data_IF_091453772721
#
_entry.id   IF_091453772721
#
_cell.length_a   1.000
_cell.length_b   1.000
_cell.length_c   1.000
_cell.angle_alpha   90.00
_cell.angle_beta   90.00
_cell.angle_gamma   90.00
#
_symmetry.space_group_name_H-M   'P 1'
#
loop_
_entity.id
_entity.type
_entity.pdbx_description
1 polymer ?
#
# COMPACT_ATOMS: atom_id res chain seq x y z
N UNK A 1 -12.98 6.15 10.78
CA UNK A 1 -12.13 5.12 9.37
C UNK A 1 -12.08 3.83 9.83
N UNK A 2 -11.97 2.80 8.81
CA UNK A 2 -11.38 1.26 9.15
C UNK A 2 -10.63 1.04 8.29
N UNK A 3 -9.26 0.09 9.27
CA UNK A 3 -7.82 -0.64 8.23
C UNK A 3 -8.78 -1.57 7.89
N UNK A 4 -7.92 -2.45 7.06
CA UNK A 4 -8.37 -3.67 6.41
C UNK A 4 -6.78 -4.39 6.44
N UNK A 5 -6.69 -5.40 6.76
CA UNK A 5 -4.72 -6.27 6.94
C UNK A 5 -5.54 -7.31 6.01
N UNK A 6 -4.86 -7.37 5.04
CA UNK A 6 -4.78 -8.68 3.76
C UNK A 6 -3.49 -9.33 4.01
N UNK A 7 -2.83 -10.28 4.71
CA UNK A 7 -2.34 -11.06 4.73
C UNK A 7 -1.58 -11.94 3.20
N UNK A 8 -1.16 -11.65 2.41
CA UNK A 8 -0.68 -12.12 1.14
C UNK A 8 0.46 -13.31 0.95
N UNK A 9 1.25 -13.74 2.30
CA UNK A 9 1.95 -14.45 2.41
C UNK A 9 1.69 -15.37 3.66
N UNK A 10 2.08 -16.48 4.12
CA UNK A 10 1.97 -16.97 5.67
C UNK A 10 2.97 -16.52 6.57
N UNK A 11 2.95 -16.17 7.62
CA UNK A 11 4.14 -15.59 8.49
C UNK A 11 5.15 -16.39 8.54
N UNK A 12 6.33 -16.42 8.38
CA UNK A 12 7.56 -17.23 8.66
C UNK A 12 7.82 -17.84 10.25
N UNK A 13 7.92 -19.54 10.14
CA UNK A 13 7.81 -19.20 11.95
C UNK A 13 7.33 -18.94 13.10
N UNK A 14 7.88 -18.39 14.56
CA UNK A 14 6.95 -18.28 15.66
C UNK A 14 7.03 -16.93 15.42
N UNK A 15 6.86 -15.94 14.10
CA UNK A 15 6.44 -14.66 13.82
C UNK A 15 5.14 -14.49 14.44
N UNK A 16 4.36 -15.39 15.09
CA UNK A 16 2.67 -15.36 15.77
C UNK A 16 2.98 -14.72 17.28
N UNK A 17 4.23 -14.41 17.53
CA UNK A 17 4.33 -14.17 18.91
C UNK A 17 5.93 -13.05 19.67
N UNK A 18 7.02 -12.89 18.86
CA UNK A 18 8.06 -11.87 18.83
C UNK A 18 8.79 -11.35 18.02
N UNK A 19 8.40 -11.24 16.60
CA UNK A 19 8.97 -10.31 15.89
C UNK A 19 8.52 -9.94 14.91
N UNK A 20 7.13 -8.92 14.55
CA UNK A 20 6.40 -8.65 13.68
C UNK A 20 7.64 -7.89 12.31
N UNK A 21 8.65 -8.40 12.03
CA UNK A 21 9.44 -7.78 11.20
C UNK A 21 8.88 -7.56 9.96
N UNK A 22 8.38 -6.70 9.02
CA UNK A 22 7.84 -6.65 7.46
C UNK A 22 8.52 -7.36 6.39
N UNK A 23 9.90 -7.94 6.73
CA UNK A 23 10.17 -9.18 6.38
C UNK A 23 10.12 -10.53 6.56
N UNK A 24 9.28 -11.37 7.07
CA UNK A 24 8.57 -12.10 7.62
C UNK A 24 7.27 -12.71 7.19
N UNK A 25 6.80 -11.61 6.84
CA UNK A 25 5.36 -12.10 5.71
C UNK A 25 4.44 -10.41 5.78
N UNK A 26 4.13 -10.51 4.23
CA UNK A 26 3.83 -9.57 3.32
C UNK A 26 2.40 -9.56 4.00
N UNK A 27 1.75 -8.26 3.93
CA UNK A 27 0.55 -7.86 4.60
C UNK A 27 0.03 -6.54 3.33
N UNK A 28 -0.99 -7.00 2.56
CA UNK A 28 -1.54 -5.30 1.72
C UNK A 28 -2.40 -4.63 3.33
N UNK A 29 -2.04 -3.51 3.50
CA UNK A 29 -3.46 -2.70 4.07
C UNK A 29 -4.23 -1.65 3.33
N UNK A 30 -5.23 -1.79 3.64
CA UNK A 30 -6.34 -1.25 2.91
C UNK A 30 -6.88 -0.04 4.07
N UNK A 31 -6.79 1.53 3.48
CA UNK A 31 -7.24 2.10 4.54
C UNK A 31 -8.48 2.60 3.75
N UNK A 32 -9.92 2.76 4.75
CA UNK A 32 -10.89 3.22 4.46
C UNK A 32 -11.05 4.46 5.03
N UNK A 33 -11.52 5.52 4.78
CA UNK A 33 -11.41 6.79 4.75
C UNK A 33 -13.03 7.36 4.67
N UNK A 34 -13.89 7.46 5.68
CA UNK A 34 -15.51 8.02 5.50
C UNK A 34 -14.72 9.17 5.45
N UNK A 35 -15.29 9.95 3.84
CA UNK A 35 -15.47 11.84 3.55
C UNK A 35 -16.60 12.09 4.88
N UNK A 36 -16.20 12.86 6.22
CA UNK A 36 -17.29 13.74 6.28
C UNK A 36 -18.01 14.42 5.55
N UNK A 37 -19.13 15.10 5.57
CA UNK A 37 -19.60 16.25 4.44
C UNK A 37 -18.46 17.23 4.47
N UNK A 38 -18.12 18.01 3.74
CA UNK A 38 -17.41 19.15 3.78
C UNK A 38 -18.26 20.44 4.34
N UNK A 39 -18.49 21.39 5.38
CA UNK A 39 -18.71 22.34 5.77
C UNK A 39 -18.56 24.01 4.13
N UNK A 40 -19.60 24.47 3.64
CA UNK A 40 -19.27 25.23 2.31
C UNK A 40 -18.19 26.01 2.08
N UNK A 41 -17.36 26.32 3.21
CA UNK A 41 -16.79 27.82 3.27
C UNK A 41 -14.64 27.54 2.82
N UNK A 42 -14.42 26.54 2.07
CA UNK A 42 -12.99 26.68 2.06
C UNK A 42 -13.07 26.30 0.35
N UNK A 43 -13.20 27.25 -0.80
CA UNK A 43 -13.38 27.24 -2.00
C UNK A 43 -11.74 27.57 -2.64
N UNK A 44 -11.15 28.50 -2.29
CA UNK A 44 -9.91 29.34 -3.14
C UNK A 44 -8.60 28.61 -3.53
N UNK A 45 -7.83 28.39 -2.62
CA UNK A 45 -6.82 27.65 -2.68
C UNK A 45 -6.87 25.91 -2.75
N UNK A 46 -8.27 25.60 -2.39
CA UNK A 46 -8.12 23.88 -2.78
C UNK A 46 -8.85 23.87 -4.10
N UNK A 47 -9.15 24.72 -4.38
CA UNK A 47 -9.66 24.47 -5.65
C UNK A 47 -8.70 24.69 -7.01
N UNK A 48 -7.56 25.32 -6.79
CA UNK A 48 -6.57 25.10 -7.95
C UNK A 48 -5.84 23.93 -7.58
N UNK A 49 -5.44 23.49 -6.56
CA UNK A 49 -4.37 22.45 -6.14
C UNK A 49 -5.33 21.20 -6.87
N UNK A 50 -6.61 20.75 -6.53
CA UNK A 50 -7.85 20.11 -7.36
C UNK A 50 -8.01 20.26 -8.77
N UNK A 51 -7.83 21.38 -9.15
CA UNK A 51 -7.76 21.60 -10.69
C UNK A 51 -6.71 20.94 -11.27
N UNK A 52 -5.17 21.66 -10.85
CA UNK A 52 -4.36 21.33 -11.37
C UNK A 52 -4.08 19.09 -11.29
N UNK A 53 -4.60 19.38 -10.43
CA UNK A 53 -4.59 17.75 -10.35
C UNK A 53 -5.54 16.61 -10.90
N UNK A 54 -6.56 17.29 -11.10
CA UNK A 54 -7.45 16.76 -12.04
C UNK A 54 -7.20 17.13 -13.16
N UNK A 55 -6.41 17.89 -14.23
CA UNK A 55 -6.19 18.36 -15.37
C UNK A 55 -5.08 17.62 -15.57
N UNK A 56 -3.88 16.96 -14.78
CA UNK A 56 -2.92 16.32 -14.63
C UNK A 56 -3.28 14.81 -14.84
N UNK A 57 -4.13 14.36 -13.85
CA UNK A 57 -4.89 13.32 -14.22
C UNK A 57 -5.70 12.99 -15.61
N UNK A 58 -6.41 13.98 -15.75
CA UNK A 58 -7.66 13.83 -17.39
C UNK A 58 -6.59 13.92 -18.60
N UNK A 59 -5.37 14.59 -18.45
CA UNK A 59 -3.91 14.74 -19.32
C UNK A 59 -3.15 13.28 -19.77
N UNK A 60 -2.76 12.77 -18.62
CA UNK A 60 -2.20 11.27 -18.01
C UNK A 60 -3.16 9.90 -18.88
N UNK A 61 -4.35 10.21 -18.54
CA UNK A 61 -5.55 9.62 -19.05
C UNK A 61 -5.56 9.59 -20.60
N UNK A 62 -5.43 11.09 -21.25
CA UNK A 62 -5.43 10.81 -22.26
C UNK A 62 -4.15 10.31 -23.13
N UNK A 63 -2.95 10.01 -22.41
CA UNK A 63 -1.68 9.56 -23.42
C UNK A 63 -2.17 8.08 -23.19
N UNK A 64 -3.23 7.14 -22.73
CA UNK A 64 -3.25 6.05 -22.62
C UNK A 64 -4.56 5.81 -23.67
N UNK A 65 -5.00 6.83 -24.14
CA UNK A 65 -6.24 6.83 -25.28
C UNK A 65 -5.96 7.21 -26.45
N UNK A 66 -4.61 7.43 -26.80
CA UNK A 66 -3.68 7.83 -28.06
C UNK A 66 -3.57 6.86 -29.02
N UNK A 67 -3.34 7.31 -30.64
CA UNK A 67 -3.50 6.36 -31.21
C UNK A 67 -1.96 5.33 -30.67
N UNK A 68 -2.22 4.28 -31.06
CA UNK A 68 -1.67 2.92 -31.03
C UNK A 68 -0.27 3.24 -31.57
N UNK A 69 0.69 2.94 -31.08
CA UNK A 69 2.29 3.13 -31.18
C UNK A 69 2.73 4.55 -31.28
N UNK A 70 2.31 5.36 -30.66
CA UNK A 70 2.41 7.09 -30.41
C UNK A 70 3.50 6.93 -29.18
N UNK A 71 4.25 8.15 -28.91
CA UNK A 71 5.14 8.10 -27.99
C UNK A 71 4.58 8.16 -26.59
N UNK A 72 3.05 8.83 -26.74
CA UNK A 72 2.37 9.22 -25.32
C UNK A 72 2.02 7.85 -24.96
N UNK A 73 1.21 7.14 -25.86
CA UNK A 73 1.10 5.67 -25.13
C UNK A 73 2.06 4.98 -24.43
N UNK A 74 3.11 4.90 -25.55
CA UNK A 74 4.21 4.52 -24.88
C UNK A 74 4.89 4.87 -23.70
N UNK A 75 5.08 5.90 -23.22
CA UNK A 75 4.83 6.80 -22.12
C UNK A 75 4.02 6.34 -21.15
N UNK A 76 3.00 6.43 -21.70
CA UNK A 76 1.81 5.74 -20.67
C UNK A 76 1.77 4.45 -20.13
N UNK A 77 2.33 3.89 -21.09
CA UNK A 77 2.63 2.04 -20.43
C UNK A 77 3.77 1.79 -19.48
N UNK A 78 5.29 2.88 -20.31
CA UNK A 78 6.22 2.86 -19.00
C UNK A 78 5.75 3.51 -17.72
N UNK A 79 5.25 4.85 -17.63
CA UNK A 79 4.60 5.20 -16.53
C UNK A 79 4.04 4.27 -15.50
N UNK A 80 3.39 3.44 -15.85
CA UNK A 80 2.66 2.25 -15.36
C UNK A 80 2.89 1.13 -14.68
N UNK A 81 4.39 0.83 -15.62
CA UNK A 81 5.38 -0.10 -14.97
C UNK A 81 6.44 0.50 -13.78
N UNK A 82 6.40 1.98 -14.02
CA UNK A 82 6.82 2.73 -13.09
C UNK A 82 6.08 2.28 -11.57
N UNK A 83 5.08 2.65 -11.79
CA UNK A 83 3.37 2.49 -10.78
C UNK A 83 3.98 1.34 -10.09
N UNK A 84 4.06 0.03 -10.89
CA UNK A 84 3.70 -1.53 -10.78
C UNK A 84 5.23 -1.67 -9.85
N UNK A 85 6.04 -0.98 -10.02
CA UNK A 85 7.24 -0.97 -9.61
C UNK A 85 7.93 -0.69 -8.04
N UNK A 86 7.00 0.35 -7.81
CA UNK A 86 6.35 0.77 -6.19
C UNK A 86 5.60 0.18 -5.13
N UNK A 87 6.64 -0.21 -4.31
CA UNK A 87 5.72 -1.09 -3.21
C UNK A 87 4.72 -1.22 -2.65
N UNK A 88 3.78 -2.38 -2.89
CA UNK A 88 1.96 -1.72 -2.77
C UNK A 88 2.34 -1.17 -1.58
N UNK A 89 3.60 -1.08 0.03
CA UNK A 89 3.21 -0.77 0.65
C UNK A 89 3.18 0.91 0.82
N UNK A 90 4.15 1.34 0.06
CA UNK A 90 3.93 2.94 0.13
C UNK A 90 2.65 3.22 -0.79
N UNK A 91 2.17 2.78 -1.76
CA UNK A 91 1.19 2.95 -2.51
C UNK A 91 -0.43 3.15 -1.34
N UNK A 92 -0.57 1.93 -0.70
CA UNK A 92 -1.35 1.88 0.44
C UNK A 92 -1.41 3.23 1.25
N UNK A 93 -0.11 3.39 1.50
CA UNK A 93 -0.22 4.39 2.94
C UNK A 93 -0.48 5.88 1.92
N UNK A 94 0.09 5.85 0.87
CA UNK A 94 -0.26 7.39 -0.29
C UNK A 94 -1.50 7.31 -0.30
N UNK A 95 -2.67 6.60 -0.13
CA UNK A 95 -4.00 6.75 -0.30
C UNK A 95 -4.56 7.47 0.91
N UNK A 96 -4.20 7.22 2.09
CA UNK A 96 -4.22 7.84 3.28
C UNK A 96 -3.92 9.49 2.93
N UNK A 97 -5.05 9.88 3.36
CA UNK A 97 -5.22 11.87 3.76
C UNK A 97 -5.39 11.78 5.13
N UNK A 98 -4.30 12.47 5.96
CA UNK A 98 -4.39 12.96 7.29
C UNK A 98 -5.22 13.92 7.76
N UNK A 99 -5.72 15.05 6.68
CA UNK A 99 -7.03 16.03 6.12
C UNK A 99 -8.00 15.52 6.65
N UNK A 100 -8.19 14.17 5.67
CA UNK A 100 -10.10 13.65 5.87
C UNK A 100 -10.06 12.46 7.15
N UNK A 101 -8.64 12.14 7.85
CA UNK A 101 -8.99 11.17 8.88
C UNK A 101 -9.24 11.41 10.11
N UNK A 102 -9.63 11.18 10.99
CA UNK A 102 -9.82 11.56 12.30
C UNK A 102 -8.89 12.02 12.90
N UNK A 103 -8.92 13.52 13.48
CA UNK A 103 -8.00 14.46 13.72
C UNK A 103 -7.31 13.79 15.77
N UNK A 104 -6.29 13.27 15.88
CA UNK A 104 -5.94 13.26 16.82
C UNK A 104 -5.90 14.77 17.88
N UNK A 105 -6.70 15.59 18.91
CA UNK A 105 -6.60 16.55 19.48
C UNK A 105 -5.10 15.89 20.46
N UNK A 106 -4.05 16.40 20.06
CA UNK A 106 -3.00 16.54 21.31
C UNK A 106 -3.24 17.72 21.95
N UNK A 107 -3.21 16.87 23.73
CA UNK A 107 -3.09 18.61 24.46
C UNK A 107 -1.57 18.58 24.80
N UNK A 108 -1.25 19.27 23.99
CA UNK A 108 0.28 20.04 23.81
C UNK A 108 0.30 20.69 22.79
N UNK A 109 1.30 22.23 23.38
CA UNK A 109 2.04 23.06 22.23
C UNK A 109 1.33 24.49 22.32
N UNK A 110 0.19 24.74 21.67
CA UNK A 110 -0.35 25.64 22.00
C UNK A 110 -1.81 26.40 22.89
N UNK A 111 -1.50 27.07 23.53
CA UNK A 111 -2.82 27.58 24.89
C UNK A 111 -3.90 28.21 24.40
N UNK A 112 -4.79 27.39 23.42
CA UNK A 112 -5.90 28.13 22.66
C UNK A 112 -7.18 26.63 23.46
N UNK A 113 -7.43 27.23 24.89
CA UNK A 113 -8.64 26.46 25.09
C UNK A 113 -10.03 26.55 24.22
N UNK A 114 -9.91 25.54 23.08
CA UNK A 114 -11.09 25.69 22.31
C UNK A 114 -11.68 24.07 22.90
N UNK A 115 -12.55 23.96 23.65
CA UNK A 115 -13.85 23.09 23.54
C UNK A 115 -14.25 21.98 23.46
N UNK A 116 -13.63 20.77 23.62
CA UNK A 116 -13.98 19.64 23.69
C UNK A 116 -15.01 19.16 22.77
N UNK A 117 -13.72 18.12 21.85
CA UNK A 117 -14.54 16.85 20.58
C UNK A 117 -13.77 16.15 20.82
N UNK A 118 -13.23 15.28 22.12
CA UNK A 118 -12.74 14.29 22.54
C UNK A 118 -13.50 13.15 21.08
N UNK A 119 -12.27 13.23 20.05
CA UNK A 119 -12.75 11.74 19.34
C UNK A 119 -12.51 10.81 19.51
N UNK A 120 -13.47 10.29 20.10
CA UNK A 120 -13.57 8.53 20.68
C UNK A 120 -14.14 7.92 19.30
N UNK A 121 -13.86 8.21 18.44
CA UNK A 121 -13.79 7.05 17.00
C UNK A 121 -12.75 5.92 17.07
N UNK A 122 -13.02 5.10 17.49
CA UNK A 122 -12.27 3.52 17.33
C UNK A 122 -12.00 3.22 16.34
N UNK A 123 -10.73 3.09 15.67
CA UNK A 123 -10.56 2.39 14.48
C UNK A 123 -10.65 1.18 14.17
N UNK A 124 -11.13 0.42 13.73
CA UNK A 124 -11.17 -1.33 14.02
C UNK A 124 -10.06 -1.49 12.41
N UNK A 125 -9.07 -2.28 13.19
CA UNK A 125 -8.27 -3.09 12.16
C UNK A 125 -8.72 -4.64 12.07
N UNK A 126 -9.07 -4.61 11.13
CA UNK A 126 -9.59 -5.87 10.32
C UNK A 126 -8.72 -7.15 10.30
N UNK A 127 -8.82 -8.47 10.85
CA UNK A 127 -7.84 -8.93 10.43
C UNK A 127 -8.62 -10.60 10.45
N UNK A 128 -7.90 -11.72 9.49
CA UNK A 128 -7.97 -12.99 9.60
C UNK A 128 -7.81 -13.43 10.68
N UNK A 129 -8.54 -13.96 11.65
CA UNK A 129 -8.04 -14.73 12.68
C UNK A 129 -7.36 -16.04 12.11
N UNK A 130 -7.76 -16.82 11.17
CA UNK A 130 -6.85 -17.98 10.97
C UNK A 130 -5.37 -17.86 10.61
N UNK A 131 -5.30 -17.00 10.15
CA UNK A 131 -3.41 -16.72 9.59
C UNK A 131 -3.19 -15.30 11.00
N UNK A 132 -3.89 -14.31 11.36
CA UNK A 132 -2.97 -13.67 12.40
C UNK A 132 -3.61 -13.39 13.80
N UNK A 133 -3.04 -12.70 14.32
CA UNK A 133 -3.30 -12.58 15.80
C UNK A 133 -3.58 -11.62 16.07
N UNK A 134 -4.57 -10.53 16.75
CA UNK A 134 -4.78 -9.41 16.80
C UNK A 134 -3.47 -8.34 17.17
N UNK A 135 -2.93 -8.67 18.41
CA UNK A 135 -1.43 -8.45 18.78
C UNK A 135 -0.59 -8.11 17.34
N UNK A 136 -0.91 -9.30 17.04
CA UNK A 136 0.33 -9.21 16.13
C UNK A 136 0.17 -8.32 14.77
N UNK A 137 -0.84 -8.77 14.07
CA UNK A 137 -1.54 -7.28 13.27
C UNK A 137 -0.61 -5.77 13.72
N UNK A 138 -1.27 -5.51 14.56
CA UNK A 138 -0.80 -4.07 14.98
C UNK A 138 0.44 -3.62 15.63
N UNK A 139 1.34 -5.05 15.65
CA UNK A 139 2.72 -4.80 16.27
C UNK A 139 3.42 -4.71 14.70
N UNK A 140 2.68 -5.56 13.64
CA UNK A 140 3.10 -5.69 12.32
C UNK A 140 3.47 -3.98 11.16
N UNK A 141 2.16 -3.93 11.84
CA UNK A 141 1.29 -2.24 11.00
C UNK A 141 2.52 -1.60 11.82
N UNK A 142 2.44 -1.61 13.04
CA UNK A 142 3.65 -0.22 13.75
C UNK A 142 5.46 -0.42 13.05
N UNK A 143 5.33 -2.00 13.32
CA UNK A 143 7.06 -2.26 12.56
C UNK A 143 6.88 -1.32 10.98
N UNK A 144 6.17 -1.72 10.06
CA UNK A 144 5.81 -1.38 9.03
C UNK A 144 6.33 0.43 8.74
N UNK A 145 5.38 0.93 9.59
CA UNK A 145 5.44 2.31 9.09
C UNK A 145 6.89 2.58 9.97
N UNK A 146 7.12 2.16 11.23
CA UNK A 146 8.36 2.80 11.67
C UNK A 146 10.12 2.66 10.80
N UNK A 147 9.75 1.30 10.54
CA UNK A 147 10.88 0.56 9.03
C UNK A 147 10.68 1.82 7.69
N UNK A 148 9.52 1.87 7.15
CA UNK A 148 9.56 2.69 6.02
C UNK A 148 9.47 4.16 6.08
N UNK A 149 9.10 5.32 7.14
CA UNK A 149 8.83 6.83 7.55
C UNK A 149 9.91 7.23 7.24
N UNK A 150 11.20 6.76 7.26
CA UNK A 150 12.29 7.13 7.05
C UNK A 150 13.05 7.02 5.74
N UNK A 151 12.44 6.14 5.55
CA UNK A 151 12.98 6.10 4.05
C UNK A 151 11.74 6.76 2.68
N UNK A 152 10.92 7.14 2.98
CA UNK A 152 10.11 7.97 2.72
C UNK A 152 10.76 9.77 2.72
N UNK A 153 10.58 9.94 3.98
CA UNK A 153 11.60 11.16 4.27
C UNK A 153 12.60 11.65 3.24
N UNK A 154 13.94 10.34 3.21
CA UNK A 154 14.78 10.47 2.32
C UNK A 154 14.88 10.29 1.27
N UNK A 155 13.76 9.33 0.72
CA UNK A 155 13.06 9.83 -1.08
C UNK A 155 12.34 11.43 -1.36
N UNK A 156 11.48 11.56 -0.60
CA UNK A 156 11.32 13.43 -0.90
C UNK A 156 12.28 14.27 -0.81
N UNK A 157 13.09 14.52 -0.16
CA UNK A 157 14.36 15.04 -0.53
C UNK A 157 15.17 14.97 -1.45
N UNK A 158 15.53 13.85 -1.54
CA UNK A 158 16.33 13.25 -3.11
C UNK A 158 15.58 13.47 -3.92
N UNK A 159 14.43 13.20 -4.58
CA UNK A 159 13.63 13.74 -5.40
C UNK A 159 13.43 15.65 -5.59
N UNK A 160 13.25 15.90 -4.64
CA UNK A 160 12.75 17.55 -4.74
C UNK A 160 14.62 18.14 -4.84
N UNK A 161 15.48 17.79 -4.43
CA UNK A 161 16.68 18.10 -4.95
C UNK A 161 17.45 17.91 -6.35
N UNK A 162 16.46 16.55 -6.81
CA UNK A 162 17.06 16.08 -8.03
C UNK A 162 16.23 17.03 -8.68
N UNK A 163 15.37 17.32 -8.89
CA UNK A 163 14.01 17.94 -9.73
C UNK A 163 14.63 19.15 -10.40
N UNK A 164 15.43 20.33 -9.79
CA UNK A 164 15.64 21.84 -10.27
C UNK A 164 16.89 20.93 -11.64
N UNK A 165 17.62 20.41 -11.42
CA UNK A 165 19.15 19.76 -11.95
C UNK A 165 18.13 18.90 -13.24
N UNK A 166 16.67 18.32 -13.31
CA UNK A 166 16.39 18.26 -14.13
C UNK A 166 15.50 19.34 -15.32
N UNK A 167 15.14 20.31 -14.80
CA UNK A 167 14.68 21.32 -15.15
C UNK A 167 14.89 22.18 -16.21
N UNK A 168 16.39 21.87 -17.11
CA UNK A 168 17.24 22.45 -18.48
C UNK A 168 15.78 21.90 -19.47
N UNK A 169 15.45 20.18 -18.89
CA UNK A 169 15.21 19.55 -20.72
C UNK A 169 13.92 20.38 -21.18
N UNK A 170 13.29 21.40 -20.22
CA UNK A 170 12.10 21.99 -20.71
C UNK A 170 12.42 22.78 -22.09
N UNK A 171 13.41 23.42 -22.54
CA UNK A 171 13.70 24.14 -23.52
C UNK A 171 12.88 23.52 -25.11
N UNK A 172 12.77 22.39 -24.96
CA UNK A 172 12.25 21.55 -26.32
C UNK A 172 10.92 21.21 -26.67
N UNK A 173 10.24 21.59 -27.48
CA UNK A 173 8.52 22.02 -27.63
C UNK A 173 7.39 20.90 -27.66
N UNK A 174 8.66 20.10 -27.93
CA UNK A 174 7.98 19.20 -28.85
C UNK A 174 7.29 17.82 -27.87
N UNK A 175 8.31 17.72 -26.13
CA UNK A 175 8.23 16.49 -25.49
C UNK A 175 8.45 17.41 -23.96
N UNK A 176 6.98 17.15 -23.50
CA UNK A 176 7.37 17.83 -22.16
C UNK A 176 8.45 16.87 -21.29
N UNK A 177 9.35 17.63 -20.45
CA UNK A 177 9.96 17.78 -19.24
C UNK A 177 10.17 16.61 -18.59
N UNK A 178 9.38 15.33 -19.22
CA UNK A 178 9.41 13.87 -18.40
C UNK A 178 10.49 13.78 -17.27
N UNK A 179 11.52 14.22 -17.58
CA UNK A 179 12.76 13.83 -15.75
C UNK A 179 12.37 14.71 -14.83
N UNK A 180 11.69 16.40 -15.27
CA UNK A 180 11.54 16.71 -13.92
C UNK A 180 9.88 16.49 -13.54
N UNK A 181 8.93 16.18 -14.25
CA UNK A 181 7.91 15.80 -14.00
C UNK A 181 7.61 14.56 -12.74
N UNK A 182 8.94 13.63 -13.73
CA UNK A 182 8.65 12.77 -12.28
C UNK A 182 9.47 12.74 -11.24
N UNK A 183 10.66 13.17 -11.66
CA UNK A 183 10.92 14.07 -10.05
C UNK A 183 10.54 14.70 -9.22
N UNK A 184 9.24 15.86 -9.67
CA UNK A 184 8.50 16.31 -9.17
C UNK A 184 7.48 15.57 -8.49
N UNK A 185 6.75 14.14 -9.05
CA UNK A 185 5.63 13.50 -8.56
C UNK A 185 5.84 12.51 -8.01
N UNK A 186 7.99 11.79 -7.80
CA UNK A 186 8.18 11.18 -7.00
C UNK A 186 8.53 11.65 -5.52
N UNK A 187 8.65 12.97 -5.10
CA UNK A 187 9.11 13.45 -4.40
C UNK A 187 7.47 13.79 -4.02
N UNK A 188 6.97 14.38 -4.47
CA UNK A 188 5.35 14.60 -3.97
C UNK A 188 5.07 12.93 -2.93
N UNK A 189 5.14 11.76 -3.92
CA UNK A 189 4.45 10.45 -3.47
C UNK A 189 5.16 10.03 -2.36
N UNK A 190 6.21 10.55 -1.94
CA UNK A 190 6.99 10.22 -1.07
C UNK A 190 6.83 10.91 0.03
N UNK A 191 6.55 12.31 0.01
CA UNK A 191 5.86 13.37 0.74
C UNK A 191 4.31 12.94 1.04
N UNK A 192 3.70 12.66 0.41
CA UNK A 192 2.21 12.08 0.70
C UNK A 192 2.53 10.52 2.17
N UNK A 193 3.31 9.21 1.30
CA UNK A 193 3.82 8.37 2.15
C UNK A 193 4.10 8.49 3.56
N UNK A 194 5.14 9.88 3.55
CA UNK A 194 5.66 10.06 4.89
C UNK A 194 4.59 10.95 5.90
N UNK A 195 3.87 11.32 5.42
CA UNK A 195 3.01 12.38 5.91
C UNK A 195 2.13 11.02 6.60
N UNK A 196 1.28 10.00 5.92
CA UNK A 196 0.60 9.54 5.99
C UNK A 196 1.15 8.36 7.10
N UNK A 197 2.82 7.98 7.13
CA UNK A 197 3.24 7.00 8.40
C UNK A 197 3.43 7.46 9.42
N UNK A 198 3.65 9.16 9.64
CA UNK A 198 3.30 9.87 10.56
C UNK A 198 2.10 9.97 11.53
N UNK A 199 0.97 10.29 10.81
CA UNK A 199 -0.19 10.34 11.01
C UNK A 199 -0.83 8.66 11.47
N UNK A 200 -0.57 7.95 10.88
CA UNK A 200 -0.22 6.54 11.62
C UNK A 200 -0.01 6.09 12.53
N UNK A 201 1.28 6.78 12.85
CA UNK A 201 1.85 6.42 14.21
C UNK A 201 1.12 7.44 15.17
N UNK A 202 0.96 8.31 15.10
CA UNK A 202 -0.15 9.09 15.60
C UNK A 202 -1.52 8.58 16.15
N UNK A 203 -1.85 7.54 15.30
CA UNK A 203 -2.91 6.92 16.08
C UNK A 203 -2.75 5.53 16.61
N UNK A 204 -1.81 5.12 16.54
CA UNK A 204 -0.72 3.85 17.04
C UNK A 204 -0.34 3.99 18.30
N UNK A 205 0.19 5.26 18.58
CA UNK A 205 0.95 5.94 20.06
C UNK A 205 -0.40 6.23 20.78
N UNK A 206 -1.62 7.13 20.38
CA UNK A 206 -2.77 7.02 21.22
C UNK A 206 -3.96 6.21 21.29
N UNK A 207 -3.47 5.00 21.31
CA UNK A 207 -4.25 3.53 21.45
C UNK A 207 -5.74 3.80 20.36
N UNK A 208 -5.71 4.81 19.50
CA UNK A 208 -7.21 4.58 18.92
C UNK A 208 -6.97 3.34 17.50
N UNK A 209 -6.26 2.48 17.64
CA UNK A 209 -6.62 1.62 16.76
C UNK A 209 -6.61 0.16 17.33
N UNK A 210 -7.70 -0.44 17.16
CA UNK A 210 -8.10 -1.49 17.89
C UNK A 210 -8.03 -2.39 16.82
N UNK A 211 -7.64 -3.67 17.45
CA UNK A 211 -7.50 -5.24 16.34
C UNK A 211 -8.90 -5.95 16.56
N UNK A 212 -9.64 -6.46 15.75
CA UNK A 212 -11.08 -6.50 15.74
C UNK A 212 -11.04 -7.66 14.15
N UNK A 213 -11.53 -9.01 14.80
CA UNK A 213 -11.59 -9.98 14.42
C UNK A 213 -13.12 -10.19 12.82
N UNK A 214 -12.14 -10.19 12.04
CA UNK A 214 -12.97 -10.31 10.74
C UNK A 214 -13.35 -11.62 10.34
N UNK A 215 -15.22 -12.29 10.12
CA UNK A 215 -15.74 -13.33 9.72
C UNK A 215 -16.02 -13.12 7.98
N UNK A 216 -15.85 -11.94 7.55
CA UNK A 216 -15.69 -11.83 6.12
C UNK A 216 -14.50 -11.70 5.51
N UNK A 217 -13.64 -11.72 6.19
CA UNK A 217 -12.12 -11.94 5.70
C UNK A 217 -11.82 -13.46 5.91
N UNK A 218 -12.32 -14.22 7.35
CA UNK A 218 -12.22 -15.70 7.44
C UNK A 218 -13.01 -16.54 6.38
N UNK A 219 -14.14 -16.08 5.58
CA UNK A 219 -14.83 -16.64 4.87
C UNK A 219 -13.67 -16.63 3.79
N UNK A 220 -13.36 -15.62 3.34
CA UNK A 220 -12.71 -15.04 2.21
C UNK A 220 -11.46 -16.38 1.93
N UNK A 221 -10.89 -15.91 3.07
CA UNK A 221 -9.32 -17.32 3.19
C UNK A 221 -9.68 -18.75 2.88
N UNK A 222 -11.11 -19.21 3.63
CA UNK A 222 -11.39 -20.54 3.52
C UNK A 222 -11.61 -20.90 1.76
N UNK A 223 -12.41 -20.25 1.33
CA UNK A 223 -12.73 -20.16 -0.21
C UNK A 223 -11.49 -19.87 -0.95
N UNK A 224 -10.63 -19.29 -1.38
CA UNK A 224 -9.87 -19.01 -2.13
C UNK A 224 -8.39 -19.12 -1.66
N UNK A 225 -8.12 -20.21 -0.63
CA UNK A 225 -6.71 -21.09 -0.16
C UNK A 225 -6.39 -21.68 -1.50
N UNK A 226 -5.41 -21.13 -1.57
CA UNK A 226 -4.76 -22.46 -3.03
C UNK A 226 -4.22 -23.70 -2.44
N UNK A 227 -5.43 -24.42 -3.34
CA UNK A 227 -5.30 -25.67 -3.23
C UNK A 227 -3.88 -26.64 -3.02
N UNK A 228 -2.85 -27.41 -2.88
CA UNK A 228 -2.07 -27.79 -3.28
C UNK A 228 -2.34 -28.62 -4.06
N UNK A 229 -1.85 -28.10 -5.50
CA UNK A 229 -2.37 -29.47 -6.55
C UNK A 229 -1.08 -30.30 -6.35
N UNK A 230 -2.18 -31.34 -6.29
CA UNK A 230 -1.65 -32.68 -6.87
C UNK A 230 -0.37 -32.73 -7.63
N UNK A 231 1.19 -32.73 -7.15
CA UNK A 231 1.85 -33.26 -8.60
C UNK A 231 1.36 -34.64 -9.30
N UNK A 232 1.59 -34.80 -10.08
CA UNK A 232 1.46 -36.03 -10.59
C UNK A 232 2.99 -36.80 -10.37
N UNK A 233 2.95 -37.80 -9.40
CA UNK A 233 4.11 -38.76 -9.21
C UNK A 233 5.03 -38.68 -10.56
N UNK A 234 6.19 -38.20 -10.36
CA UNK A 234 6.96 -39.07 -11.19
C UNK A 234 8.64 -39.44 -10.18
N UNK A 235 8.27 -40.75 -10.06
CA UNK A 235 9.54 -41.28 -8.98
C UNK A 235 11.15 -41.01 -10.30
N UNK A 236 11.47 -40.46 -9.49
CA UNK A 236 13.21 -40.86 -9.79
C UNK A 236 14.29 -40.61 -8.54
N UNK A 237 13.96 -41.46 -7.67
CA UNK A 237 15.85 -41.88 -6.65
C UNK A 237 16.38 -41.35 -7.78
N UNK A 238 17.79 -40.73 -7.46
CA UNK A 238 18.88 -40.56 -7.89
C UNK A 238 19.38 -39.35 -6.51
N UNK A 239 20.29 -39.42 -5.58
CA UNK A 239 21.85 -39.07 -5.02
C UNK A 239 21.51 -38.14 -4.56
N UNK A 240 21.12 -37.55 -3.20
CA UNK A 240 22.63 -36.97 -2.57
C UNK A 240 23.18 -35.79 -2.79
N UNK A 241 21.76 -34.59 -3.29
CA UNK A 241 22.05 -33.15 -2.74
C UNK A 241 20.87 -32.67 -1.97
N UNK A 242 21.40 -31.92 -0.81
CA UNK A 242 20.62 -31.04 -0.28
C UNK A 242 20.04 -30.36 -0.81
N UNK A 243 18.97 -30.29 -1.72
CA UNK A 243 18.12 -29.30 -2.66
C UNK A 243 17.06 -28.71 -1.72
N UNK A 244 17.72 -27.53 -1.48
CA UNK A 244 16.89 -26.34 -0.55
C UNK A 244 15.74 -26.29 -1.39
N UNK A 245 14.28 -26.74 -0.59
CA UNK A 245 13.51 -26.89 -1.07
C UNK A 245 13.01 -25.49 -1.92
N UNK A 246 13.20 -24.78 -3.16
CA UNK A 246 12.42 -23.53 -3.88
C UNK A 246 11.00 -23.68 -3.85
N UNK A 247 10.80 -22.42 -3.17
CA UNK A 247 9.77 -22.05 -2.49
C UNK A 247 8.81 -22.04 -3.70
N UNK A 248 7.53 -22.87 -4.02
CA UNK A 248 6.69 -23.12 -4.40
C UNK A 248 5.70 -21.54 -4.77
N UNK A 249 5.58 -20.36 -5.13
CA UNK A 249 5.30 -18.82 -4.84
C UNK A 249 3.87 -19.23 -4.72
N UNK A 250 3.36 -20.34 -5.76
CA UNK A 250 1.92 -19.80 -5.81
C UNK A 250 1.07 -21.04 -5.03
N UNK A 251 1.74 -21.96 -3.88
CA UNK A 251 1.63 -22.27 -2.92
C UNK A 251 1.15 -21.60 -1.78
N UNK A 252 2.63 -20.99 -1.75
CA UNK A 252 3.10 -19.87 -0.41
C UNK A 252 1.84 -18.28 -0.48
N UNK A 253 1.57 -17.84 -1.56
CA UNK A 253 0.39 -17.30 -1.81
C UNK A 253 -0.61 -17.91 -0.87
N UNK A 254 -1.21 -16.57 0.24
CA UNK A 254 -2.54 -17.45 0.59
C UNK A 254 -3.76 -16.89 0.06
N UNK A 255 -3.40 -15.40 -0.96
CA UNK A 255 -4.33 -15.41 -1.69
C UNK A 255 -4.07 -15.92 -3.56
N UNK A 256 -5.33 -15.72 -4.14
CA UNK A 256 -5.13 -16.37 -5.42
C UNK A 256 -5.65 -14.80 -6.47
N UNK A 257 -4.86 -14.33 -7.26
CA UNK A 257 -5.40 -13.39 -8.39
C UNK A 257 -7.05 -13.58 -8.94
N UNK A 258 -7.37 -14.44 -8.96
CA UNK A 258 -8.55 -15.07 -9.10
C UNK A 258 -9.65 -14.62 -8.13
N UNK A 259 -9.19 -14.14 -6.66
CA UNK A 259 -9.58 -13.90 -5.58
C UNK A 259 -9.69 -12.63 -5.66
N UNK A 260 -9.41 -11.58 -6.31
CA UNK A 260 -9.54 -10.03 -6.26
C UNK A 260 -10.98 -9.59 -5.98
N UNK A 261 -11.73 -9.79 -7.20
CA UNK A 261 -12.83 -9.20 -7.45
C UNK A 261 -13.76 -10.06 -6.22
N UNK A 262 -13.70 -11.33 -5.83
CA UNK A 262 -14.86 -11.60 -4.39
C UNK A 262 -13.87 -10.86 -3.09
N UNK A 263 -12.73 -10.32 -3.33
CA UNK A 263 -12.07 -9.55 -2.30
C UNK A 263 -12.83 -8.46 -1.91
N UNK A 264 -12.66 -7.73 -3.49
CA UNK A 264 -13.66 -6.51 -3.15
C UNK A 264 -14.97 -6.29 -2.94
N UNK A 265 -15.56 -6.98 -3.15
CA UNK A 265 -17.25 -7.36 -2.85
C UNK A 265 -16.97 -7.73 -1.44
N UNK A 266 -16.75 -8.89 -1.00
CA UNK A 266 -16.90 -8.87 0.69
C UNK A 266 -16.57 -8.04 1.50
N UNK A 267 -15.14 -7.27 1.24
CA UNK A 267 -14.60 -5.87 2.05
C UNK A 267 -15.26 -4.78 1.54
N UNK A 268 -16.42 -4.80 0.46
CA UNK A 268 -16.46 -3.61 0.25
C UNK A 268 -15.83 -2.66 -0.25
N UNK A 269 -14.86 -2.58 -1.15
CA UNK A 269 -13.48 -2.30 -1.19
C UNK A 269 -14.02 -1.27 -2.35
N UNK A 270 -13.69 -0.08 -2.58
CA UNK A 270 -13.65 0.36 -3.76
C UNK A 270 -12.98 -0.03 -4.97
N UNK A 271 -13.50 -0.02 -6.04
CA UNK A 271 -12.89 -0.35 -7.35
C UNK A 271 -11.36 0.10 -7.55
N UNK A 272 -11.03 1.19 -7.05
CA UNK A 272 -9.85 1.86 -7.12
C UNK A 272 -8.59 0.83 -6.04
N UNK A 273 -9.22 0.20 -5.47
CA UNK A 273 -8.12 -1.10 -4.26
C UNK A 273 -7.60 -2.02 -5.66
N UNK A 274 -8.82 -2.51 -7.08
CA UNK A 274 -8.56 -3.88 -7.45
C UNK A 274 -7.18 -3.45 -8.21
N UNK A 275 -6.71 -2.32 -8.92
CA UNK A 275 -5.26 -2.44 -9.31
C UNK A 275 -4.28 -2.62 -8.45
N UNK A 276 -4.40 -2.34 -7.28
CA UNK A 276 -3.60 -1.92 -5.67
C UNK A 276 -3.32 -3.60 -5.41
N UNK A 277 -4.51 -4.46 -5.39
CA UNK A 277 -4.55 -5.70 -4.81
C UNK A 277 -4.11 -6.57 -5.60
N UNK A 278 -4.11 -6.29 -7.19
CA UNK A 278 -3.11 -7.05 -8.77
C UNK A 278 -1.67 -6.92 -8.41
N UNK A 279 -1.59 -6.07 -8.15
CA UNK A 279 0.08 -5.56 -7.49
C UNK A 279 0.61 -6.14 -6.19
N UNK A 280 -0.17 -5.93 -5.43
CA UNK A 280 0.22 -6.25 -4.18
C UNK A 280 0.71 -7.76 -4.20
N UNK A 281 -0.25 -8.68 -5.04
CA UNK A 281 -0.20 -10.03 -5.47
C UNK A 281 1.08 -10.57 -6.04
N UNK A 282 0.94 -9.52 -6.93
CA UNK A 282 2.16 -10.15 -8.15
C UNK A 282 3.85 -9.83 -7.44
N UNK A 283 3.95 -8.73 -6.82
CA UNK A 283 4.79 -8.14 -5.86
C UNK A 283 5.27 -9.31 -4.94
N UNK A 284 4.23 -9.51 -4.50
CA UNK A 284 4.84 -10.86 -2.85
C UNK A 284 4.91 -11.97 -3.88
N UNK A 285 4.31 -12.68 -5.04
CA UNK A 285 4.83 -13.86 -5.87
C UNK A 285 6.59 -13.80 -6.35
N UNK A 286 6.66 -12.02 -6.71
CA UNK A 286 7.77 -11.87 -6.83
C UNK A 286 8.57 -12.31 -6.42
N UNK A 287 8.48 -11.51 -4.87
CA UNK A 287 9.58 -10.84 -4.00
C UNK A 287 9.70 -12.61 -3.05
N UNK A 288 8.65 -13.65 -3.20
CA UNK A 288 8.86 -14.89 -2.65
C UNK A 288 9.63 -15.77 -3.29
N UNK A 289 9.79 -15.95 -4.97
CA UNK A 289 10.84 -16.22 -5.90
C UNK A 289 11.45 -16.25 -5.72
N UNK A 290 12.17 -14.64 -5.23
CA UNK A 290 13.54 -14.27 -4.81
C UNK A 290 14.35 -14.57 -3.34
N UNK A 291 13.29 -14.90 -2.47
CA UNK A 291 13.65 -15.39 -1.54
C UNK A 291 13.85 -14.61 -0.34
N UNK A 292 12.83 -13.37 -0.86
CA UNK A 292 13.47 -11.89 0.19
C UNK A 292 12.22 -11.99 1.55
N UNK A 293 11.44 -13.19 1.35
CA UNK A 293 10.57 -13.25 2.60
C UNK A 293 10.93 -14.65 3.17
N UNK A 294 11.19 -14.92 4.19
CA UNK A 294 11.90 -15.93 4.59
C UNK A 294 10.85 -17.22 4.98
N UNK A 295 11.06 -18.44 4.78
CA UNK A 295 9.60 -19.55 4.61
C UNK A 295 9.13 -20.01 6.03
N UNK A 296 7.91 -19.87 6.27
CA UNK A 296 7.07 -20.85 7.69
C UNK A 296 7.96 -22.41 7.57
N UNK A 297 8.79 -22.26 8.11
CA UNK A 297 8.83 -24.11 8.71
C UNK A 297 8.00 -24.43 9.28
#
# INVERSE_FOLDING_TARGET
>A
MRIVAIPLTRPAGDATLKSAAPRTMLTYYHFQISKPPKPSRQKTADGWADWVTNKAAQTWAGFGKAKEGSWQVRLYEYGERLVDRIDFEELALKGIDPSIGPTITHPDVTGSESSGSKVSESIPLLYPPSVLTGPGTLAHLKSLVDHRAPRHKKGCIVWAIAAPLTAPFMIVPIIPNLPFFFCVWRSWSHYRAWRASQYLQSLIDSGAIHPEPSEALEILYRSYRPTPREQPTKAQEAEGKIVEARANPDIDLLLSKDSVPAVLQILNLKPSAEADLYRALEQARLRLKRGEVKKAE
#
